data_IF_504415694835
#
_entry.id   IF_504415694835
#
_cell.length_a   1.000
_cell.length_b   1.000
_cell.length_c   1.000
_cell.angle_alpha   90.00
_cell.angle_beta   90.00
_cell.angle_gamma   90.00
#
_symmetry.space_group_name_H-M   'P 1'
#
loop_
_entity.id
_entity.type
_entity.pdbx_description
1 polymer ?
#
# COMPACT_ATOMS: atom_id res chain seq x y z
N UNK A 1 1.40 5.88 -1.45
CA UNK A 1 2.99 5.58 -0.42
C UNK A 1 3.87 5.63 -1.45
N UNK A 2 4.86 6.12 -1.12
CA UNK A 2 6.41 5.11 -1.75
C UNK A 2 7.11 4.06 -1.20
N UNK A 3 7.06 3.07 -1.65
CA UNK A 3 8.13 2.45 -0.92
C UNK A 3 9.40 2.16 -1.38
N UNK A 4 10.26 3.11 -0.24
CA UNK A 4 12.13 3.24 -0.99
C UNK A 4 12.64 1.76 -0.75
N UNK A 5 12.10 0.72 -0.51
CA UNK A 5 12.80 -0.57 -0.63
C UNK A 5 12.05 -1.79 -0.08
N UNK A 6 12.50 -2.74 -0.79
CA UNK A 6 11.57 -3.87 -0.48
C UNK A 6 11.35 -4.59 0.97
N UNK A 7 11.60 -4.05 2.00
CA UNK A 7 11.24 -4.32 2.95
C UNK A 7 10.12 -3.10 3.58
N UNK A 8 10.05 -1.88 3.04
CA UNK A 8 8.91 -1.38 3.45
C UNK A 8 7.85 -1.95 1.93
N UNK A 9 7.73 -2.03 1.21
CA UNK A 9 7.06 -3.19 0.48
C UNK A 9 6.32 -3.82 0.86
N UNK A 10 7.19 -5.04 1.38
CA UNK A 10 6.76 -6.22 2.41
C UNK A 10 5.64 -5.66 3.40
N UNK A 11 6.53 -4.71 4.39
CA UNK A 11 5.55 -4.04 5.32
C UNK A 11 4.19 -3.47 5.19
N UNK A 12 3.99 -2.73 3.85
CA UNK A 12 2.52 -2.12 3.65
C UNK A 12 1.88 -3.21 2.97
N UNK A 13 2.52 -4.22 2.04
CA UNK A 13 1.63 -4.89 1.54
C UNK A 13 1.02 -6.03 3.05
N UNK A 14 1.78 -6.40 4.17
CA UNK A 14 0.99 -6.93 5.39
C UNK A 14 0.24 -5.97 5.77
N UNK A 15 0.02 -5.02 6.05
CA UNK A 15 -0.45 -3.89 6.61
C UNK A 15 -2.33 -3.94 5.20
N UNK A 16 -2.09 -4.76 4.33
CA UNK A 16 -3.13 -4.62 3.09
C UNK A 16 -3.42 -3.41 2.17
N UNK A 17 -1.61 -3.10 2.00
CA UNK A 17 -1.74 -2.01 0.43
C UNK A 17 -1.51 -3.14 -0.15
N UNK A 18 -2.06 -2.33 -1.47
CA UNK A 18 -2.32 -2.83 -2.44
C UNK A 18 -0.54 -2.32 -3.84
N UNK A 19 0.27 -2.87 -4.20
CA UNK A 19 1.15 -3.06 -4.57
C UNK A 19 0.80 -2.35 -6.42
N UNK A 20 1.14 -1.23 -7.22
CA UNK A 20 1.08 -0.95 -8.43
C UNK A 20 1.86 -1.45 -9.04
N UNK A 21 2.06 -1.80 -10.35
CA UNK A 21 2.89 -2.13 -11.17
C UNK A 21 3.28 -1.48 -13.17
N UNK A 22 3.88 -1.55 -13.15
CA UNK A 22 4.67 -0.90 -14.39
C UNK A 22 5.40 0.18 -13.93
N UNK A 23 5.58 1.97 -14.69
CA UNK A 23 6.10 2.72 -13.75
C UNK A 23 5.99 3.51 -12.21
N UNK A 24 4.83 2.54 -11.53
CA UNK A 24 4.47 2.74 -10.38
C UNK A 24 5.04 1.83 -9.36
N UNK A 25 6.24 1.08 -9.70
CA UNK A 25 5.98 -0.29 -9.09
C UNK A 25 6.82 0.19 -7.62
N UNK A 26 6.87 1.16 -7.14
CA UNK A 26 7.30 2.02 -6.13
C UNK A 26 6.00 2.64 -5.14
N UNK A 27 4.93 2.37 -5.67
CA UNK A 27 3.78 3.16 -4.94
C UNK A 27 2.80 2.10 -4.53
N UNK A 28 1.96 2.09 -3.98
CA UNK A 28 1.03 1.93 -2.96
C UNK A 28 -0.34 2.02 -2.92
N UNK A 29 -1.12 1.44 -2.82
CA UNK A 29 -2.54 2.30 -2.90
C UNK A 29 -3.23 1.50 -1.65
N UNK A 30 -3.86 2.17 -1.21
CA UNK A 30 -4.87 1.58 -0.13
C UNK A 30 -6.54 2.28 -0.13
N UNK A 31 -7.90 1.55 -0.05
CA UNK A 31 -8.48 2.00 -0.53
C UNK A 31 -9.28 3.15 0.69
N UNK A 32 -9.80 4.08 0.38
CA UNK A 32 -10.51 5.02 1.30
C UNK A 32 -11.52 4.32 1.74
N UNK A 33 -12.46 2.70 1.44
CA UNK A 33 -13.75 2.42 2.50
C UNK A 33 -12.79 1.46 3.53
N UNK A 34 -11.93 1.02 2.36
CA UNK A 34 -10.55 0.01 3.77
C UNK A 34 -10.45 0.69 5.16
N UNK A 35 -10.14 1.58 4.78
CA UNK A 35 -9.95 3.07 6.06
C UNK A 35 -11.37 3.44 6.96
N UNK A 36 -12.77 3.70 6.10
CA UNK A 36 -13.68 4.08 7.01
C UNK A 36 -14.01 2.52 7.50
N UNK A 37 -14.06 1.54 7.27
CA UNK A 37 -14.37 -0.15 7.59
C UNK A 37 -12.83 0.22 9.22
N UNK A 38 -12.02 0.70 9.35
CA UNK A 38 -10.97 0.35 10.46
C UNK A 38 -11.74 1.43 11.53
N UNK A 39 -12.03 2.55 11.05
CA UNK A 39 -12.24 3.79 11.97
C UNK A 39 -14.00 4.34 12.51
N UNK A 40 -14.73 3.04 11.32
CA UNK A 40 -16.39 3.68 11.41
C UNK A 40 -16.90 2.80 12.65
#
# INVERSE_FOLDING_TARGET
MEALNEKAQAFYQRLGFISLSGENEHALFYPTKSIEQLFG
#
